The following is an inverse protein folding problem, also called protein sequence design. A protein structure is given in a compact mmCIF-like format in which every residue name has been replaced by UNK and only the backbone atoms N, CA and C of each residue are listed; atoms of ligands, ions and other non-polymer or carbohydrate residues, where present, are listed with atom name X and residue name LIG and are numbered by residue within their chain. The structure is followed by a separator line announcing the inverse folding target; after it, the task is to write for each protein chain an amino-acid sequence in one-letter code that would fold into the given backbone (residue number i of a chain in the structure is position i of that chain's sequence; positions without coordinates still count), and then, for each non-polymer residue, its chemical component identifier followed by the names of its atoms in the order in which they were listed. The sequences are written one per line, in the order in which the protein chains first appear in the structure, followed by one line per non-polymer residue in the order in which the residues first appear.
data_IF_585489596592
#
_entry.id   IF_585489596592
#
_cell.length_a   1.000
_cell.length_b   1.000
_cell.length_c   1.000
_cell.angle_alpha   90.00
_cell.angle_beta   90.00
_cell.angle_gamma   90.00
#
_symmetry.space_group_name_H-M   'P 1'
#
loop_
_entity.id
_entity.type
_entity.pdbx_description
1 polymer ?
#
# COMPACT_ATOMS: atom_id res chain seq x y z
N UNK A 1 2.87 17.42 -8.57
CA UNK A 1 3.74 16.87 -7.39
C UNK A 1 2.98 15.49 -6.96
N UNK A 2 3.60 14.35 -7.30
CA UNK A 2 2.65 13.00 -7.55
C UNK A 2 3.07 12.60 -5.79
N UNK A 3 1.39 12.43 -5.43
CA UNK A 3 1.43 11.88 -3.83
C UNK A 3 2.03 10.92 -3.56
N UNK A 4 2.96 10.80 -2.70
CA UNK A 4 3.87 9.52 -1.76
C UNK A 4 2.82 8.95 -0.78
N UNK A 5 3.16 7.68 -1.02
CA UNK A 5 2.66 6.53 -0.10
C UNK A 5 3.33 6.47 0.64
N UNK A 6 3.25 6.93 2.18
CA UNK A 6 4.05 6.04 3.47
C UNK A 6 3.08 5.04 4.06
N UNK A 7 3.99 4.14 4.37
CA UNK A 7 3.62 3.16 4.99
C UNK A 7 4.85 3.05 6.75
N UNK A 8 4.47 3.07 7.83
CA UNK A 8 4.90 3.36 8.99
C UNK A 8 4.81 2.00 9.61
N UNK A 9 5.55 1.76 10.55
CA UNK A 9 5.83 0.71 11.26
C UNK A 9 5.69 1.63 12.87
N UNK A 10 4.33 0.96 13.60
CA UNK A 10 4.61 1.83 15.15
C UNK A 10 4.01 1.04 16.20
N UNK A 11 4.12 1.13 17.38
CA UNK A 11 3.54 0.27 18.29
C UNK A 11 1.66 0.86 18.32
N UNK A 12 0.69 -0.06 18.80
CA UNK A 12 -0.79 -0.37 18.60
C UNK A 12 -1.09 0.85 19.06
N UNK A 13 -0.78 1.68 20.23
CA UNK A 13 -0.65 2.95 21.07
C UNK A 13 -0.52 3.89 19.98
N UNK A 14 0.24 4.03 19.53
CA UNK A 14 0.46 5.35 18.40
C UNK A 14 -0.55 5.67 17.23
N UNK A 15 -1.03 7.00 17.59
CA UNK A 15 -2.04 7.56 16.30
C UNK A 15 -1.13 8.35 15.62
N UNK A 16 -1.66 8.65 14.58
CA UNK A 16 -0.80 8.85 12.94
C UNK A 16 -0.60 10.46 13.35
N UNK A 17 -1.25 11.27 14.22
CA UNK A 17 -0.59 12.45 14.35
C UNK A 17 0.72 12.83 15.58
N UNK A 18 0.76 11.41 16.11
CA UNK A 18 2.11 10.94 17.00
C UNK A 18 3.18 9.92 16.48
N UNK A 19 3.33 9.93 15.30
CA UNK A 19 4.19 9.08 14.36
C UNK A 19 5.59 9.68 14.96
N UNK A 20 6.46 8.78 15.99
CA UNK A 20 7.93 9.00 15.82
C UNK A 20 8.44 9.55 14.73
N UNK A 21 9.27 10.10 14.71
CA UNK A 21 10.22 10.79 13.59
C UNK A 21 11.23 9.86 13.41
N UNK A 22 11.68 8.76 14.20
CA UNK A 22 12.52 8.01 13.79
C UNK A 22 12.22 6.45 13.51
N UNK A 23 10.89 6.10 13.36
CA UNK A 23 10.00 5.42 13.12
C UNK A 23 10.41 5.20 11.59
N UNK A 24 10.60 3.69 11.45
CA UNK A 24 10.77 2.88 10.23
C UNK A 24 9.55 3.05 9.10
N UNK A 25 10.04 3.42 7.65
CA UNK A 25 8.90 3.12 7.29
C UNK A 25 9.23 3.09 5.82
N UNK A 26 7.97 2.58 4.85
CA UNK A 26 8.60 2.44 3.03
C UNK A 26 7.86 3.30 2.62
N UNK A 27 8.26 3.48 1.35
CA UNK A 27 7.24 4.50 0.38
C UNK A 27 7.12 3.50 -1.11
N UNK A 28 5.41 3.78 -1.08
CA UNK A 28 5.17 3.44 -2.17
C UNK A 28 4.80 4.46 -3.40
N UNK A 29 4.93 4.35 -4.85
CA UNK A 29 4.19 5.25 -5.66
C UNK A 29 2.99 4.98 -5.82
N UNK A 30 2.13 6.74 -6.17
CA UNK A 30 0.98 6.61 -6.09
C UNK A 30 0.05 6.25 -7.45
N UNK A 31 1.40 5.74 -8.26
CA UNK A 31 0.98 5.11 -9.35
C UNK A 31 0.64 3.67 -9.28
N UNK A 32 1.44 3.18 -8.41
CA UNK A 32 1.18 1.72 -7.79
C UNK A 32 0.08 1.15 -6.53
N UNK A 33 -0.44 2.19 -5.89
CA UNK A 33 -0.89 2.24 -4.95
C UNK A 33 -2.51 2.07 -5.98
N UNK A 34 -2.45 3.11 -6.55
CA UNK A 34 -3.67 3.08 -7.36
C UNK A 34 -3.87 2.03 -7.96
N UNK A 35 -2.94 1.49 -8.77
CA UNK A 35 -3.02 -0.29 -9.30
C UNK A 35 -3.53 -1.25 -8.61
N UNK A 36 -2.86 -0.81 -7.49
CA UNK A 36 -3.43 -2.05 -6.90
C UNK A 36 -4.96 -1.79 -5.46
N UNK A 37 -5.48 -1.03 -6.04
CA UNK A 37 -6.77 -0.25 -4.87
C UNK A 37 -7.54 -1.31 -5.18
N UNK A 38 -7.85 -2.01 -6.22
CA UNK A 38 -8.92 -3.39 -6.21
C UNK A 38 -9.01 -4.05 -5.20
N UNK A 39 -7.32 -4.68 -5.43
CA UNK A 39 -6.95 -6.01 -4.45
C UNK A 39 -6.76 -5.62 -3.04
N UNK A 40 -6.15 -4.10 -2.91
CA UNK A 40 -6.65 -3.58 -1.84
C UNK A 40 -8.03 -3.50 -0.76
N UNK A 41 -9.34 -3.50 -1.58
CA UNK A 41 -10.42 -3.50 -0.94
C UNK A 41 -10.62 -4.81 -0.76
N UNK A 42 -10.15 -6.12 -1.34
CA UNK A 42 -10.35 -7.17 0.12
C UNK A 42 -9.89 -7.21 1.38
N UNK A 43 -8.91 -6.09 1.95
CA UNK A 43 -8.42 -5.98 3.30
C UNK A 43 -8.98 -4.79 3.96
N UNK A 44 -9.36 -4.98 5.49
CA UNK A 44 -9.76 -4.15 6.43
C UNK A 44 -8.78 -3.28 6.72
N UNK A 45 -9.07 -2.11 6.72
CA UNK A 45 -8.14 -0.55 7.27
C UNK A 45 -8.81 -0.11 8.28
N UNK A 46 -8.36 0.46 9.14
CA UNK A 46 -9.09 1.49 10.08
C UNK A 46 -8.91 2.58 9.63
N UNK A 47 -9.73 3.68 9.30
CA UNK A 47 -9.68 4.66 8.92
C UNK A 47 -9.25 5.93 10.52
N UNK A 48 -8.59 7.31 9.98
CA UNK A 48 -8.44 8.01 10.83
C UNK A 48 -9.69 8.60 11.52
N UNK A 49 -11.00 8.50 11.08
CA UNK A 49 -12.01 8.98 11.84
C UNK A 49 -12.22 7.34 12.86
N UNK A 50 -12.22 6.26 12.75
CA UNK A 50 -12.05 5.30 13.47
C UNK A 50 -12.84 4.24 12.97
N UNK A 51 -13.54 4.33 11.69
CA UNK A 51 -14.51 4.02 11.12
C UNK A 51 -13.32 2.63 10.20
N UNK A 52 -13.79 1.13 10.73
CA UNK A 52 -13.49 -0.03 9.48
C UNK A 52 -14.18 -0.16 8.34
N UNK A 53 -13.76 -0.03 7.03
CA UNK A 53 -13.76 -0.03 6.29
C UNK A 53 -12.45 -0.99 5.43
N UNK A 54 -12.96 -1.71 4.20
CA UNK A 54 -12.30 -2.27 2.57
C UNK A 54 -11.47 -1.14 2.45
N UNK A 55 -9.92 -1.79 2.13
CA UNK A 55 -8.98 -0.81 1.31
C UNK A 55 -8.68 0.44 2.21
N UNK A 56 -7.43 0.78 2.21
CA UNK A 56 -6.70 1.73 2.56
C UNK A 56 -7.65 3.40 2.03
N UNK A 57 -7.02 4.37 2.26
CA UNK A 57 -7.34 5.35 2.01
C UNK A 57 -6.41 6.14 1.50
N UNK A 58 -6.57 5.93 -0.09
CA UNK A 58 -5.12 6.57 -1.04
C UNK A 58 -4.90 8.30 -0.66
N UNK A 59 -5.67 8.95 -0.20
CA UNK A 59 -5.90 10.55 -0.27
C UNK A 59 -5.78 11.09 1.23
N UNK A 60 -5.67 9.88 2.20
CA UNK A 60 -6.06 10.08 3.57
C UNK A 60 -4.84 9.22 4.84
N UNK A 61 -5.61 8.83 5.49
CA UNK A 61 -4.82 7.79 6.88
C UNK A 61 -5.42 6.84 7.00
N UNK A 62 -4.69 5.50 7.18
CA UNK A 62 -5.57 4.15 7.49
C UNK A 62 -4.72 3.34 7.67
N UNK A 63 -4.98 2.75 9.16
CA UNK A 63 -4.08 1.96 10.20
C UNK A 63 -4.41 0.54 10.14
N UNK A 64 -3.61 -0.90 10.33
CA UNK A 64 -4.04 -1.71 10.13
C UNK A 64 -2.89 -2.73 11.12
N UNK A 65 -3.61 -3.60 11.92
CA UNK A 65 -3.06 -4.53 13.05
C UNK A 65 -3.63 -6.29 12.57
N UNK A 66 -3.44 -6.61 14.18
CA UNK A 66 -4.31 -7.92 14.36
C UNK A 66 -4.13 -8.74 12.86
N UNK A 67 -5.26 -9.55 12.91
CA UNK A 67 -5.63 -10.57 11.81
C UNK A 67 -5.47 -10.09 10.59
N UNK A 68 -6.11 -8.65 10.43
CA UNK A 68 -5.97 -7.83 9.07
C UNK A 68 -4.99 -7.64 8.59
N UNK A 69 -3.62 -7.43 9.55
CA UNK A 69 -2.30 -7.31 9.16
C UNK A 69 -1.67 -8.74 8.43
N UNK A 70 -1.92 -10.10 9.07
CA UNK A 70 -1.55 -11.64 8.25
C UNK A 70 -2.49 -11.78 6.68
N UNK A 71 -3.47 -11.16 7.06
CA UNK A 71 -4.29 -11.02 5.36
C UNK A 71 -3.35 -10.05 4.55
N UNK A 72 -3.11 -8.68 4.83
CA UNK A 72 -2.57 -7.86 4.19
C UNK A 72 -1.02 -8.33 3.91
N UNK A 73 0.06 -8.83 4.86
CA UNK A 73 0.88 -9.90 4.47
C UNK A 73 0.92 -11.00 3.25
N UNK A 74 -0.12 -11.72 3.49
CA UNK A 74 -0.56 -12.44 2.60
C UNK A 74 -0.81 -12.10 0.99
N UNK A 75 -1.56 -11.04 0.75
CA UNK A 75 -1.88 -10.27 -0.65
C UNK A 75 -0.59 -9.48 -1.23
N UNK A 76 -0.03 -8.80 -0.31
CA UNK A 76 1.28 -8.36 -0.49
C UNK A 76 2.72 -8.91 -1.54
N UNK A 77 2.48 -10.33 -0.34
CA UNK A 77 3.45 -11.36 -0.75
C UNK A 77 2.98 -12.43 -2.08
N UNK A 78 1.23 -12.19 -2.18
CA UNK A 78 1.22 -12.85 -3.65
C UNK A 78 1.21 -11.98 -4.83
N UNK A 79 0.84 -10.36 -4.56
CA UNK A 79 1.18 -9.45 -5.69
C UNK A 79 2.26 -9.73 -6.38
N UNK A 80 3.57 -9.46 -5.10
CA UNK A 80 5.13 -9.54 -5.47
C UNK A 80 5.06 -10.96 -6.27
N UNK A 81 4.81 -11.80 -5.99
CA UNK A 81 4.63 -13.27 -6.83
C UNK A 81 4.34 -12.94 -8.33
N UNK A 82 3.10 -12.49 -8.35
CA UNK A 82 2.64 -12.28 -9.44
C UNK A 82 3.91 -10.76 -10.51
N UNK A 83 3.92 -10.45 -10.21
CA UNK A 83 4.77 -9.24 -10.45
C UNK A 83 6.00 -9.96 -10.69
N UNK A 84 6.42 -10.56 -10.41
CA UNK A 84 7.60 -11.42 -10.48
C UNK A 84 7.70 -12.15 -12.07
N UNK A 85 6.38 -12.41 -12.56
CA UNK A 85 6.31 -12.91 -13.87
C UNK A 85 6.03 -12.17 -15.02
N UNK A 86 6.12 -11.02 -14.70
CA UNK A 86 6.04 -10.16 -15.54
C UNK A 86 7.13 -9.36 -16.62
N UNK A 87 6.80 -9.14 -17.62
CA UNK A 87 7.99 -8.60 -18.42
C UNK A 87 8.86 -7.67 -17.59
N UNK A 88 10.11 -7.18 -17.90
CA UNK A 88 11.26 -6.28 -17.54
C UNK A 88 10.35 -5.05 -17.67
N UNK A 89 9.22 -4.31 -18.61
CA UNK A 89 8.61 -2.98 -18.63
C UNK A 89 6.79 -3.33 -19.34
N UNK A 90 5.95 -3.20 -18.83
CA UNK A 90 4.61 -3.78 -18.60
C UNK A 90 3.96 -2.81 -18.93
N UNK A 91 2.62 -2.73 -19.31
CA UNK A 91 1.76 -1.40 -19.07
C UNK A 91 0.61 -2.37 -18.31
N UNK A 92 0.11 -1.24 -17.80
CA UNK A 92 -1.52 -1.82 -16.61
C UNK A 92 -2.97 -0.74 -16.93
N UNK A 93 -3.95 -0.89 -17.36
CA UNK A 93 -4.78 -0.13 -18.00
C UNK A 93 -5.36 0.78 -16.49
N UNK A 94 -5.61 2.06 -16.35
CA UNK A 94 -5.47 2.76 -15.64
C UNK A 94 -6.97 3.26 -15.84
N UNK A 95 -7.44 4.67 -15.19
CA UNK A 95 -8.67 5.39 -15.61
C UNK A 95 -8.96 5.33 -16.89
N UNK A 96 -10.18 5.89 -17.13
CA UNK A 96 -10.83 6.02 -18.58
C UNK A 96 -11.19 7.69 -18.68
N UNK A 97 -10.68 8.59 -19.43
CA UNK A 97 -10.63 9.48 -19.56
C UNK A 97 -11.40 9.97 -20.70
N UNK A 98 -12.87 10.42 -19.91
CA UNK A 98 -13.76 10.86 -20.73
C UNK A 98 -13.81 11.64 -21.64
N UNK A 99 -12.39 12.85 -21.43
CA UNK A 99 -12.83 13.83 -22.79
C UNK A 99 -12.09 13.42 -24.05
N UNK A 100 -11.07 11.94 -23.88
CA UNK A 100 -10.28 11.31 -25.08
C UNK A 100 -10.82 10.28 -25.66
N UNK A 101 -11.88 9.35 -24.84
CA UNK A 101 -12.73 8.42 -25.04
C UNK A 101 -11.45 7.24 -24.80
N UNK A 102 -10.60 7.04 -24.44
CA UNK A 102 -9.80 6.14 -24.15
C UNK A 102 -9.27 5.64 -22.33
N UNK A 103 -8.60 4.91 -22.60
CA UNK A 103 -7.88 4.05 -21.20
C UNK A 103 -6.70 4.39 -21.03
N UNK A 104 -6.08 5.10 -19.58
CA UNK A 104 -4.82 5.63 -19.06
C UNK A 104 -4.15 4.39 -19.72
N UNK A 105 -2.55 4.05 -20.03
CA UNK A 105 -1.81 3.28 -20.21
C UNK A 105 -0.50 3.41 -18.88
N UNK A 106 -0.48 2.67 -17.87
CA UNK A 106 0.38 2.69 -17.20
C UNK A 106 1.65 2.44 -16.63
N UNK A 107 2.53 2.71 -17.57
CA UNK A 107 3.81 2.02 -18.06
C UNK A 107 4.93 1.67 -16.18
N UNK A 108 4.89 0.38 -16.48
CA UNK A 108 5.81 0.09 -15.27
C UNK A 108 7.06 -0.66 -15.75
N UNK A 109 7.94 -0.85 -14.38
CA UNK A 109 9.35 -1.23 -14.38
C UNK A 109 9.49 -2.30 -13.46
N UNK A 110 9.46 -3.79 -13.76
CA UNK A 110 9.52 -5.09 -13.26
C UNK A 110 10.45 -4.70 -11.64
N UNK A 111 11.58 -4.30 -11.93
CA UNK A 111 12.56 -4.22 -10.81
C UNK A 111 11.69 -2.81 -9.55
N UNK A 112 11.54 -1.70 -10.29
CA UNK A 112 10.77 -0.98 -8.99
C UNK A 112 9.25 -1.45 -8.51
N UNK A 113 8.76 -1.92 -9.15
CA UNK A 113 7.46 -2.68 -8.25
C UNK A 113 7.96 -3.71 -7.46
N UNK A 114 8.85 -4.65 -7.74
CA UNK A 114 9.30 -5.86 -7.17
C UNK A 114 9.82 -5.24 -5.63
N UNK A 115 11.00 -4.19 -6.06
CA UNK A 115 11.45 -3.06 -4.74
C UNK A 115 10.44 -2.76 -3.68
N UNK A 116 9.63 -2.46 -4.33
CA UNK A 116 8.84 -1.70 -3.57
C UNK A 116 7.67 -2.91 -2.62
N UNK A 117 7.21 -3.57 -3.04
CA UNK A 117 6.79 -4.57 -2.80
C UNK A 117 7.22 -5.37 -1.59
N UNK A 118 8.61 -5.99 -1.89
CA UNK A 118 9.28 -6.53 -0.67
C UNK A 118 9.74 -5.64 0.14
N UNK A 119 9.87 -4.30 -0.15
CA UNK A 119 10.58 -3.65 1.25
C UNK A 119 9.13 -3.10 2.16
N UNK A 120 7.63 -3.21 1.29
CA UNK A 120 6.28 -3.14 2.20
C UNK A 120 6.41 -4.55 2.81
N UNK A 121 6.21 -5.27 1.57
CA UNK A 121 6.23 -6.77 2.76
C UNK A 121 7.41 -7.17 3.89
N UNK A 122 8.36 -6.85 3.82
CA UNK A 122 9.31 -7.07 5.24
C UNK A 122 8.72 -6.24 6.16
N UNK A 123 8.41 -4.90 5.82
CA UNK A 123 8.17 -3.97 7.23
C UNK A 123 6.42 -4.87 7.80
N UNK A 124 5.48 -5.00 6.81
CA UNK A 124 4.38 -5.67 7.34
C UNK A 124 4.91 -6.72 8.20
N UNK A 125 6.13 -7.94 8.00
CA UNK A 125 6.11 -9.25 8.59
C UNK A 125 6.92 -8.38 9.94
N UNK A 126 7.76 -7.76 9.39
CA UNK A 126 8.59 -7.12 11.04
C UNK A 126 6.84 -6.76 12.04
N UNK A 127 5.96 -6.35 11.59
CA UNK A 127 4.77 -5.36 12.16
C UNK A 127 4.22 -6.59 13.15
N UNK A 128 4.05 -7.92 12.10
CA UNK A 128 3.24 -8.99 12.32
C UNK A 128 4.22 -9.82 13.64
N UNK A 129 5.80 -9.86 13.38
CA UNK A 129 6.42 -10.36 13.96
C UNK A 129 6.88 -9.46 15.74
N UNK A 130 6.61 -8.07 15.41
CA UNK A 130 6.70 -7.55 16.96
C UNK A 130 5.44 -7.26 17.59
N UNK A 131 4.01 -8.24 17.19
CA UNK A 131 3.18 -7.44 16.91
C UNK A 131 2.26 -5.85 17.58
N UNK A 132 3.07 -5.50 16.33
CA UNK A 132 2.93 -4.01 16.13
C UNK A 132 2.07 -3.54 14.93
N UNK A 133 1.58 -2.50 14.61
CA UNK A 133 0.25 -1.81 13.37
C UNK A 133 1.36 -0.92 12.51
N UNK A 134 0.52 -0.89 11.40
CA UNK A 134 1.42 -0.10 10.44
C UNK A 134 -0.08 1.13 10.02
N UNK A 135 0.88 2.41 10.23
CA UNK A 135 0.18 3.28 9.75
C UNK A 135 0.14 3.64 8.27
N UNK A 136 -0.58 3.89 7.49
CA UNK A 136 -0.79 4.38 6.02
C UNK A 136 -0.73 6.00 5.97
N UNK A 137 0.02 6.86 5.43
CA UNK A 137 -0.73 7.79 4.70
C UNK A 137 -0.22 8.17 3.17
N UNK A 138 -1.85 9.00 2.60
CA UNK A 138 -1.30 9.26 1.35
C UNK A 138 -2.02 10.99 1.08
N UNK A 139 -0.56 11.38 1.28
CA UNK A 139 -0.31 12.70 1.47
C UNK A 139 0.68 13.56 0.44
#
# INVERSE_FOLDING_TARGET
MGTQHSFYLVNKEVGWKNIPSNSKYVKLSEKLILQLSDYLLWIKFTRANRTVTNGLDPYGVSSIDGDNLNEFASLITNLYNLFKLSPETFELTGDFLANEEVYEKNEFKKQEVLGQLISLKELIEEAVCMDKKIIHCGI
#
